data_IF_291807228123
#
_entry.id   IF_291807228123
#
_cell.length_a   1.000
_cell.length_b   1.000
_cell.length_c   1.000
_cell.angle_alpha   90.00
_cell.angle_beta   90.00
_cell.angle_gamma   90.00
#
_symmetry.space_group_name_H-M   'P 1'
#
loop_
_entity.id
_entity.type
_entity.pdbx_description
1 polymer ?
#
# COMPACT_ATOMS: atom_id res chain seq x y z
N UNK A 1 -2.58 11.45 -11.62
CA UNK A 1 -1.53 11.14 -10.79
C UNK A 1 -1.60 10.76 -9.63
N UNK A 2 -0.70 9.38 -9.94
CA UNK A 2 -1.13 8.98 -8.29
C UNK A 2 -0.55 10.10 -7.07
N UNK A 3 -0.48 9.64 -5.95
CA UNK A 3 -0.98 9.99 -4.79
C UNK A 3 0.28 9.01 -4.00
N UNK A 4 0.82 9.57 -3.03
CA UNK A 4 1.75 8.44 -2.11
C UNK A 4 1.00 7.23 -1.61
N UNK A 5 -0.38 7.30 -1.52
CA UNK A 5 -1.00 5.73 -1.06
C UNK A 5 -1.14 4.85 -2.20
N UNK A 6 -1.18 5.48 -3.61
CA UNK A 6 -1.39 4.64 -4.43
C UNK A 6 -0.88 4.26 -4.73
N UNK A 7 0.72 4.47 -4.95
CA UNK A 7 2.51 4.24 -4.86
C UNK A 7 2.50 2.98 -4.18
N UNK A 8 2.34 3.51 -2.59
CA UNK A 8 2.03 2.34 -1.61
C UNK A 8 1.39 1.05 -1.45
N UNK A 9 -0.10 1.24 -2.00
CA UNK A 9 -0.57 0.38 -2.45
C UNK A 9 0.04 -1.13 -3.36
N UNK A 10 0.62 -0.16 -4.38
CA UNK A 10 1.16 -0.84 -5.69
C UNK A 10 2.38 -1.88 -4.92
N UNK A 11 2.91 -1.33 -4.60
CA UNK A 11 4.04 -1.60 -3.62
C UNK A 11 3.82 -3.04 -2.74
N UNK A 12 3.03 -3.04 -1.97
CA UNK A 12 2.58 -3.90 -0.78
C UNK A 12 1.68 -4.57 -1.97
N UNK A 13 1.05 -4.78 -3.21
CA UNK A 13 0.36 -5.72 -3.78
C UNK A 13 1.95 -6.84 -4.30
N UNK A 14 2.77 -6.40 -4.57
CA UNK A 14 4.15 -6.83 -5.66
C UNK A 14 4.90 -7.75 -4.25
N UNK A 15 4.89 -8.93 -4.05
CA UNK A 15 5.48 -9.91 -3.08
C UNK A 15 6.88 -10.00 -3.40
N UNK A 16 7.20 -9.55 -4.55
CA UNK A 16 9.01 -9.60 -5.25
C UNK A 16 9.02 -8.25 -4.83
N UNK A 17 8.46 -7.00 -4.38
CA UNK A 17 9.15 -5.99 -4.56
C UNK A 17 9.94 -5.83 -3.00
N UNK A 18 11.25 -5.62 -3.02
CA UNK A 18 12.36 -5.22 -1.63
C UNK A 18 11.82 -4.06 -0.97
N UNK A 19 10.83 -3.80 -0.92
CA UNK A 19 9.97 -2.58 0.26
C UNK A 19 9.21 -3.49 0.90
N UNK A 20 8.39 -4.83 0.48
CA UNK A 20 7.56 -5.87 0.75
C UNK A 20 8.82 -6.28 2.20
N UNK A 21 9.63 -6.90 1.23
CA UNK A 21 10.83 -7.98 2.69
C UNK A 21 11.13 -6.41 3.30
N UNK A 22 11.05 -5.10 3.37
CA UNK A 22 11.59 -4.35 4.45
C UNK A 22 10.48 -4.22 5.36
N UNK A 23 9.29 -4.10 4.78
CA UNK A 23 7.88 -4.00 6.20
C UNK A 23 8.02 -5.35 6.76
N UNK A 24 7.73 -6.27 6.06
CA UNK A 24 8.11 -8.06 6.54
C UNK A 24 8.83 -7.74 7.63
N UNK A 25 10.12 -7.43 7.72
CA UNK A 25 11.51 -7.21 8.64
C UNK A 25 11.25 -6.44 9.72
N UNK A 26 10.36 -5.04 9.43
CA UNK A 26 10.12 -4.28 10.22
C UNK A 26 8.40 -4.99 11.07
N UNK A 27 8.30 -5.91 10.80
CA UNK A 27 6.63 -6.75 11.41
C UNK A 27 5.70 -6.18 11.17
N UNK A 28 5.91 -5.59 10.13
CA UNK A 28 4.53 -4.99 9.21
C UNK A 28 4.15 -6.18 8.24
N UNK A 29 2.89 -6.52 8.43
CA UNK A 29 2.03 -7.32 7.22
C UNK A 29 1.68 -6.27 5.96
N UNK A 30 2.66 -6.31 4.60
CA UNK A 30 2.36 -5.87 3.92
C UNK A 30 1.02 -5.87 2.97
N UNK A 31 0.38 -6.98 3.16
CA UNK A 31 -0.82 -7.17 2.62
C UNK A 31 -1.67 -6.76 3.43
N UNK A 32 -2.18 -6.69 4.26
CA UNK A 32 -2.77 -6.14 5.59
C UNK A 32 -2.91 -4.38 5.17
N UNK A 33 -1.73 -3.69 5.34
CA UNK A 33 -0.91 -2.55 4.93
C UNK A 33 -1.63 -2.01 3.74
N UNK A 34 -1.55 -2.95 2.60
CA UNK A 34 -1.91 -2.51 1.11
C UNK A 34 -3.46 -2.41 1.39
N UNK A 35 -4.16 -3.19 2.12
CA UNK A 35 -5.90 -3.52 2.04
C UNK A 35 -6.30 -1.94 2.26
N UNK A 36 -5.46 -1.51 3.29
CA UNK A 36 -5.69 -0.48 3.97
C UNK A 36 -5.42 0.62 3.34
N UNK A 37 -4.17 0.91 2.40
CA UNK A 37 -4.39 1.76 1.78
C UNK A 37 -4.87 1.94 0.30
N UNK A 38 -5.21 1.00 -0.21
CA UNK A 38 -6.10 0.82 -1.14
C UNK A 38 -7.87 1.61 -0.65
N UNK A 39 -8.34 1.07 0.34
CA UNK A 39 -9.37 1.76 1.08
C UNK A 39 -9.35 3.33 1.23
N UNK A 40 -8.13 3.58 1.52
CA UNK A 40 -8.27 5.12 1.75
C UNK A 40 -7.77 5.87 0.62
N UNK A 41 -7.24 5.03 -0.10
CA UNK A 41 -7.46 5.87 -1.93
C UNK A 41 -8.78 5.75 -2.16
N UNK A 42 -9.78 4.77 -1.73
CA UNK A 42 -10.80 4.77 -2.63
C UNK A 42 -11.38 5.89 -1.86
N UNK A 43 -11.55 6.06 -0.62
CA UNK A 43 -12.42 7.14 -0.06
C UNK A 43 -11.49 8.22 -0.04
N UNK A 44 -10.75 8.71 -0.58
CA UNK A 44 -10.07 10.17 -1.06
C UNK A 44 -10.73 10.44 -2.06
N UNK A 45 -10.79 9.33 -3.70
CA UNK A 45 -11.60 9.30 -4.22
C UNK A 45 -13.30 9.89 -4.58
N UNK A 46 -13.58 9.30 -3.56
CA UNK A 46 -15.18 9.37 -3.18
C UNK A 46 -15.45 11.16 -3.26
N UNK A 47 -14.58 11.55 -2.27
CA UNK A 47 -14.95 12.81 -1.99
C UNK A 47 -13.88 14.29 -2.57
N UNK A 48 -13.50 13.72 -3.73
CA UNK A 48 -12.65 14.82 -4.75
C UNK A 48 -13.65 14.92 -6.06
#
# INVERSE_FOLDING_TARGET
RARGLDLLAALAADGECRAVEVLGRAGVDARWLGERAEERTTEASWWG
#
